data_IF_691674670616
#
_entry.id   IF_691674670616
#
_cell.length_a   1.000
_cell.length_b   1.000
_cell.length_c   1.000
_cell.angle_alpha   90.00
_cell.angle_beta   90.00
_cell.angle_gamma   90.00
#
_symmetry.space_group_name_H-M   'P 1'
#
loop_
_entity.id
_entity.type
_entity.pdbx_description
1 polymer ?
#
# COMPACT_ATOMS: atom_id res chain seq x y z
N UNK A 1 12.03 8.66 30.32
CA UNK A 1 10.92 8.56 29.23
C UNK A 1 10.19 6.86 29.48
N UNK A 2 9.12 6.99 29.72
CA UNK A 2 8.54 5.45 30.30
C UNK A 2 9.09 4.68 29.54
N UNK A 3 9.51 3.00 30.06
CA UNK A 3 10.17 2.33 28.39
C UNK A 3 8.84 1.63 28.04
N UNK A 4 7.58 1.71 28.52
CA UNK A 4 6.54 1.51 27.38
C UNK A 4 6.27 2.04 26.24
N UNK A 5 6.66 3.51 26.45
CA UNK A 5 6.58 4.67 25.73
C UNK A 5 7.59 4.06 24.49
N UNK A 6 8.75 4.35 24.57
CA UNK A 6 9.75 4.62 23.69
C UNK A 6 9.40 2.91 22.96
N UNK A 7 9.34 1.96 23.29
CA UNK A 7 9.03 0.39 22.45
C UNK A 7 7.88 0.58 21.89
N UNK A 8 6.56 1.73 22.62
CA UNK A 8 5.56 1.68 21.42
C UNK A 8 5.81 2.56 20.48
N UNK A 9 6.75 3.54 20.25
CA UNK A 9 6.90 4.06 19.70
C UNK A 9 7.97 3.91 17.86
N UNK A 10 8.70 2.22 18.53
CA UNK A 10 9.48 2.54 17.76
C UNK A 10 8.71 1.23 17.08
N UNK A 11 7.78 0.54 17.36
CA UNK A 11 6.45 -0.42 17.05
C UNK A 11 5.20 -0.12 16.30
N UNK A 12 5.08 0.98 16.29
CA UNK A 12 3.93 1.77 15.82
C UNK A 12 3.37 1.83 14.38
N UNK A 13 4.40 1.67 13.66
CA UNK A 13 4.71 2.02 12.37
C UNK A 13 4.69 0.77 11.67
N UNK A 14 5.39 -0.38 12.13
CA UNK A 14 5.37 -1.45 11.71
C UNK A 14 4.05 -2.21 12.13
N UNK A 15 3.34 -2.18 13.13
CA UNK A 15 1.96 -2.74 13.65
C UNK A 15 1.05 -2.45 13.09
N UNK A 16 1.16 -0.98 12.25
CA UNK A 16 -0.17 -0.40 11.65
C UNK A 16 0.34 -0.84 10.45
N UNK A 17 1.14 -1.07 9.92
CA UNK A 17 1.87 -1.31 8.14
C UNK A 17 1.34 -2.80 8.34
N UNK A 18 1.13 -4.00 9.12
CA UNK A 18 0.54 -5.08 9.34
C UNK A 18 -0.67 -5.29 9.24
N UNK A 19 -1.51 -4.17 10.34
CA UNK A 19 -3.04 -4.11 10.10
C UNK A 19 -3.43 -3.62 8.72
N UNK A 20 -2.93 -2.77 8.39
CA UNK A 20 -3.47 -1.99 6.94
C UNK A 20 -3.08 -3.38 5.75
N UNK A 21 -2.07 -3.92 6.10
CA UNK A 21 -1.81 -4.92 4.79
C UNK A 21 -2.77 -6.23 5.24
N UNK A 22 -3.05 -6.53 5.99
CA UNK A 22 -4.35 -7.47 6.95
C UNK A 22 -5.61 -6.95 6.30
N UNK A 23 -6.25 -5.96 6.42
CA UNK A 23 -7.49 -5.12 5.76
C UNK A 23 -7.33 -5.00 4.50
N UNK A 24 -6.44 -4.63 3.91
CA UNK A 24 -6.24 -4.74 2.14
C UNK A 24 -6.30 -5.97 1.57
N UNK A 25 -5.54 -6.61 2.20
CA UNK A 25 -6.12 -8.29 1.41
C UNK A 25 -7.19 -8.86 1.89
N UNK A 26 -7.84 -8.77 2.74
CA UNK A 26 -9.37 -9.13 3.00
C UNK A 26 -10.16 -8.28 2.13
N UNK A 27 -10.16 -6.52 1.70
CA UNK A 27 -10.98 -6.06 0.86
C UNK A 27 -10.48 -6.61 -0.70
N UNK A 28 -9.46 -6.89 -1.08
CA UNK A 28 -9.20 -7.26 -2.22
C UNK A 28 -9.83 -8.85 -2.34
N UNK A 29 -9.73 -10.08 -1.71
CA UNK A 29 -10.04 -11.16 -1.33
C UNK A 29 -12.15 -10.69 -1.68
N UNK A 30 -12.60 -9.56 -1.10
CA UNK A 30 -13.82 -9.98 -1.12
C UNK A 30 -14.31 -8.76 -2.58
N UNK A 31 -13.45 -8.21 -2.93
CA UNK A 31 -13.80 -6.93 -4.03
C UNK A 31 -13.22 -7.13 -5.18
N UNK A 32 -12.37 -8.11 -5.37
CA UNK A 32 -11.78 -8.23 -6.98
C UNK A 32 -12.69 -9.42 -8.41
N UNK A 33 -12.44 -9.18 -8.93
CA UNK A 33 -13.05 -10.48 -10.35
C UNK A 33 -11.68 -10.65 -10.78
N UNK A 34 -11.65 -12.17 -10.92
CA UNK A 34 -10.84 -12.50 -11.72
C UNK A 34 -11.43 -13.12 -13.34
N UNK A 35 -10.72 -12.36 -14.29
CA UNK A 35 -11.08 -12.67 -15.40
C UNK A 35 -10.48 -13.88 -16.10
N UNK A 36 -11.54 -15.08 -16.59
CA UNK A 36 -10.87 -16.01 -16.98
C UNK A 36 -10.74 -15.81 -18.30
N UNK A 37 -9.46 -16.44 -18.84
CA UNK A 37 -9.40 -16.05 -20.15
C UNK A 37 -9.78 -17.55 -21.43
N UNK A 38 -11.03 -17.60 -22.38
CA UNK A 38 -10.61 -18.73 -23.06
C UNK A 38 -9.78 -18.40 -24.34
N UNK A 39 -8.89 -18.76 -24.19
CA UNK A 39 -7.49 -19.46 -25.64
C UNK A 39 -8.30 -19.13 -26.94
N UNK A 40 -9.20 -20.31 -26.78
CA UNK A 40 -9.94 -20.52 -27.84
C UNK A 40 -10.59 -19.75 -28.87
N UNK A 41 -11.66 -18.86 -28.02
CA UNK A 41 -12.52 -17.81 -28.67
C UNK A 41 -11.30 -16.65 -28.57
N UNK A 42 -10.46 -16.23 -27.32
CA UNK A 42 -9.76 -15.64 -28.18
C UNK A 42 -8.91 -15.42 -29.42
N UNK A 43 -8.49 -16.07 -30.27
CA UNK A 43 -7.55 -16.44 -31.51
C UNK A 43 -8.75 -16.94 -32.41
N UNK A 44 -10.27 -17.26 -32.24
CA UNK A 44 -11.07 -17.08 -33.59
C UNK A 44 -12.27 -16.15 -33.42
N UNK A 45 -12.24 -15.22 -32.55
CA UNK A 45 -13.13 -13.81 -32.46
C UNK A 45 -12.80 -12.56 -32.37
N UNK A 46 -13.13 -12.19 -33.03
CA UNK A 46 -12.39 -10.70 -33.26
C UNK A 46 -12.56 -9.81 -31.97
N UNK A 47 -14.22 -9.95 -31.35
CA UNK A 47 -14.81 -8.96 -30.46
C UNK A 47 -14.02 -9.48 -29.10
N UNK A 48 -14.28 -10.78 -28.88
CA UNK A 48 -13.34 -11.40 -27.70
C UNK A 48 -12.26 -11.04 -27.75
N UNK A 49 -11.70 -10.97 -28.67
CA UNK A 49 -10.33 -10.85 -28.67
C UNK A 49 -9.89 -9.38 -28.95
N UNK A 50 -10.72 -8.19 -29.10
CA UNK A 50 -10.28 -6.86 -28.64
C UNK A 50 -10.89 -6.36 -27.21
N UNK A 51 -11.72 -7.18 -26.61
CA UNK A 51 -12.47 -7.05 -25.07
C UNK A 51 -11.55 -7.44 -24.18
N UNK A 52 -11.31 -8.71 -24.74
CA UNK A 52 -10.24 -9.74 -23.82
C UNK A 52 -8.88 -9.37 -23.86
N UNK A 53 -7.83 -8.53 -24.91
CA UNK A 53 -7.09 -8.21 -24.78
C UNK A 53 -6.67 -6.01 -23.99
N UNK A 54 -8.02 -5.79 -23.76
CA UNK A 54 -8.21 -4.59 -23.46
C UNK A 54 -8.54 -4.79 -21.93
N UNK A 55 -8.64 -5.91 -21.30
CA UNK A 55 -9.13 -6.16 -19.98
C UNK A 55 -7.09 -6.65 -19.35
N UNK A 56 -6.74 -8.03 -20.44
CA UNK A 56 -5.22 -8.29 -20.05
C UNK A 56 -4.22 -6.82 -20.35
N UNK A 57 -4.29 -6.02 -20.81
CA UNK A 57 -3.60 -4.92 -20.61
C UNK A 57 -3.78 -4.29 -19.54
N UNK A 58 -4.53 -4.75 -18.39
CA UNK A 58 -4.81 -4.51 -17.20
C UNK A 58 -4.56 -5.19 -16.19
N UNK A 59 -4.34 -6.30 -16.86
CA UNK A 59 -4.51 -7.57 -15.83
C UNK A 59 -5.45 -8.32 -15.80
N UNK A 60 -5.55 -9.52 -15.29
CA UNK A 60 -6.10 -10.38 -15.01
C UNK A 60 -7.08 -10.16 -13.70
N UNK A 61 -6.45 -9.69 -12.94
CA UNK A 61 -6.91 -9.19 -11.01
C UNK A 61 -7.35 -8.37 -11.50
N UNK A 62 -9.06 -7.61 -11.42
CA UNK A 62 -8.81 -6.02 -10.86
C UNK A 62 -9.79 -5.78 -9.87
N UNK A 63 -9.86 -4.90 -8.73
CA UNK A 63 -10.57 -3.98 -8.22
C UNK A 63 -12.36 -3.77 -8.91
N UNK A 64 -13.46 -4.14 -7.89
CA UNK A 64 -14.42 -4.03 -8.41
C UNK A 64 -14.78 -2.15 -8.37
N UNK A 65 -15.37 -1.43 -9.49
CA UNK A 65 -15.37 -0.11 -9.56
C UNK A 65 -14.28 0.57 -10.54
N UNK A 66 -13.68 1.72 -10.17
CA UNK A 66 -12.99 2.56 -10.92
C UNK A 66 -11.04 1.09 -11.04
N UNK A 67 -11.18 1.59 -12.14
CA UNK A 67 -9.85 0.58 -12.59
C UNK A 67 -8.83 1.31 -12.78
N UNK A 68 -8.58 2.65 -12.49
CA UNK A 68 -7.57 3.76 -12.52
C UNK A 68 -7.56 4.64 -10.97
N UNK A 69 -8.33 4.27 -10.14
CA UNK A 69 -8.78 5.06 -8.74
C UNK A 69 -9.01 4.19 -7.85
N UNK A 70 -9.15 4.32 -6.98
CA UNK A 70 -8.67 3.61 -5.40
C UNK A 70 -9.85 4.54 -4.81
N UNK A 71 -11.33 4.02 -5.25
CA UNK A 71 -12.74 4.25 -5.21
C UNK A 71 -13.24 4.11 -3.52
N UNK A 72 -12.53 3.26 -3.22
CA UNK A 72 -12.83 2.18 -1.86
C UNK A 72 -13.12 2.99 -0.48
N UNK A 73 -13.73 3.65 0.20
CA UNK A 73 -13.54 4.69 1.21
C UNK A 73 -13.15 4.29 1.92
N UNK A 74 -13.32 2.32 2.01
CA UNK A 74 -12.78 1.75 3.59
C UNK A 74 -11.37 1.37 3.31
N UNK A 75 -10.56 1.51 1.80
CA UNK A 75 -9.53 1.52 1.67
C UNK A 75 -8.55 3.17 1.65
N UNK A 76 -9.36 4.06 1.34
CA UNK A 76 -8.69 5.51 1.45
C UNK A 76 -8.65 5.84 2.93
N UNK A 77 -9.57 5.52 3.52
CA UNK A 77 -9.59 5.53 4.97
C UNK A 77 -8.44 4.97 5.56
N UNK A 78 -7.86 3.66 5.66
CA UNK A 78 -6.43 3.38 5.78
C UNK A 78 -5.11 3.72 5.37
N UNK A 79 -5.24 4.37 3.82
CA UNK A 79 -4.01 4.51 3.54
C UNK A 79 -3.56 5.72 3.77
N UNK A 80 -4.87 7.27 4.03
CA UNK A 80 -4.44 8.26 4.78
C UNK A 80 -4.43 8.43 6.16
N UNK A 81 -4.84 7.48 7.06
CA UNK A 81 -4.09 6.69 9.03
C UNK A 81 -3.21 6.47 8.55
N UNK A 82 -2.70 5.37 7.33
CA UNK A 82 -1.23 5.28 7.39
C UNK A 82 -0.28 6.73 7.15
N UNK A 83 -0.73 7.54 6.36
CA UNK A 83 0.02 9.05 6.02
C UNK A 83 -0.14 9.69 7.10
N UNK A 84 -0.82 9.60 8.09
CA UNK A 84 -1.02 10.24 9.60
C UNK A 84 0.05 10.00 11.06
N UNK A 85 0.10 8.72 10.89
CA UNK A 85 0.81 7.34 11.70
C UNK A 85 2.39 8.24 11.26
N UNK A 86 2.50 7.82 9.77
CA UNK A 86 3.81 8.50 9.58
C UNK A 86 4.37 9.18 10.14
N UNK A 87 3.44 10.33 9.69
CA UNK A 87 3.64 11.55 9.99
C UNK A 87 3.66 11.93 11.60
N UNK A 88 2.97 11.36 12.47
CA UNK A 88 3.51 11.45 14.05
C UNK A 88 4.87 10.96 14.18
N UNK A 89 4.86 9.77 13.74
CA UNK A 89 6.32 9.13 13.62
C UNK A 89 7.63 10.14 13.65
N UNK A 90 7.26 10.93 12.57
CA UNK A 90 8.36 11.93 11.85
C UNK A 90 8.51 12.96 12.96
N UNK A 91 7.35 13.66 13.52
CA UNK A 91 7.62 15.07 14.65
C UNK A 91 8.01 13.90 15.61
N UNK A 92 7.56 12.57 16.11
CA UNK A 92 8.25 11.94 17.50
C UNK A 92 9.45 12.05 17.39
N UNK A 93 10.48 11.73 16.24
CA UNK A 93 11.67 12.32 16.06
C UNK A 93 12.16 12.96 15.68
N UNK A 94 11.97 14.32 15.53
CA UNK A 94 12.22 15.68 14.81
C UNK A 94 13.40 15.56 15.65
N UNK A 95 13.46 15.73 16.93
CA UNK A 95 15.14 16.25 17.50
C UNK A 95 16.32 14.93 17.01
N UNK A 96 16.41 13.73 17.01
CA UNK A 96 17.19 13.09 16.94
C UNK A 96 17.67 13.08 15.46
N UNK A 97 19.02 13.05 15.54
CA UNK A 97 19.86 12.92 14.67
C UNK A 97 19.76 12.50 12.80
N UNK A 98 19.87 13.87 12.52
CA UNK A 98 19.74 13.98 10.76
C UNK A 98 19.30 12.74 9.47
N UNK A 99 20.11 11.74 10.08
CA UNK A 99 19.82 10.20 9.63
C UNK A 99 18.26 9.39 9.86
N UNK A 100 18.31 9.69 10.83
CA UNK A 100 16.73 8.88 11.33
C UNK A 100 15.50 8.95 11.22
N UNK A 101 15.82 10.51 10.95
CA UNK A 101 14.21 11.50 11.00
C UNK A 101 13.33 11.13 9.91
N UNK A 102 14.04 11.16 8.92
CA UNK A 102 13.38 11.21 7.38
C UNK A 102 12.89 9.52 7.62
N UNK A 103 13.36 8.41 8.10
CA UNK A 103 12.78 6.89 7.59
C UNK A 103 11.37 6.69 7.48
N UNK A 104 10.50 7.23 8.47
CA UNK A 104 9.04 7.43 8.31
C UNK A 104 8.52 7.67 6.67
N UNK A 105 9.24 8.51 6.38
CA UNK A 105 8.85 8.66 4.73
C UNK A 105 8.94 7.93 3.70
N UNK A 106 9.88 7.14 3.69
CA UNK A 106 9.51 5.56 2.99
C UNK A 106 8.38 4.97 3.37
N UNK A 107 8.32 5.14 4.79
CA UNK A 107 6.81 4.37 4.38
C UNK A 107 5.15 5.32 4.18
N UNK A 108 5.60 6.69 4.05
CA UNK A 108 4.34 7.43 3.76
C UNK A 108 4.31 7.53 2.28
N UNK A 109 5.71 7.19 1.73
CA UNK A 109 5.48 7.01 0.28
C UNK A 109 4.58 5.92 -0.28
N UNK A 110 5.31 5.17 0.34
CA UNK A 110 4.13 3.86 -0.22
C UNK A 110 2.50 4.00 0.29
N UNK A 111 2.30 4.78 1.45
CA UNK A 111 0.51 4.88 1.42
C UNK A 111 0.43 6.17 0.30
N UNK A 112 1.39 7.01 0.50
CA UNK A 112 0.69 7.92 -0.77
C UNK A 112 0.32 7.48 -2.29
N UNK A 113 1.22 6.15 -2.59
CA UNK A 113 1.12 6.04 -4.28
C UNK A 113 -0.30 5.57 -4.53
N UNK A 114 -0.84 4.78 -4.07
CA UNK A 114 -2.18 4.37 -4.50
C UNK A 114 -3.35 5.45 -4.42
N UNK A 115 -2.81 6.81 -3.41
CA UNK A 115 -3.69 7.46 -3.79
C UNK A 115 -3.74 8.84 -4.38
N UNK A 116 -2.31 8.93 -5.25
CA UNK A 116 -1.71 9.85 -5.96
C UNK A 116 -1.43 9.45 -7.50
N UNK A 117 -1.28 8.19 -7.60
CA UNK A 117 -0.66 7.73 -9.19
C UNK A 117 -2.34 7.30 -9.60
N UNK A 118 -2.37 7.67 -10.92
CA UNK A 118 -3.82 7.49 -11.93
C UNK A 118 -3.17 7.17 -12.44
N UNK A 119 -2.66 5.99 -13.14
CA UNK A 119 -1.80 6.16 -14.97
C UNK A 119 -3.27 5.04 -15.48
N UNK A 120 -4.02 4.93 -15.30
CA UNK A 120 -4.88 4.31 -16.24
C UNK A 120 -4.59 2.83 -16.38
N UNK A 121 -3.30 2.46 -15.33
CA UNK A 121 -3.27 1.20 -14.68
C UNK A 121 -3.63 0.50 -14.03
N UNK A 122 -4.26 -0.53 -13.71
CA UNK A 122 -4.71 -1.44 -12.53
C UNK A 122 -4.24 -0.95 -11.28
N UNK A 123 -5.56 -0.47 -10.20
CA UNK A 123 -4.74 0.30 -8.92
C UNK A 123 -4.34 -0.91 -8.55
N UNK A 124 -5.06 -2.14 -8.23
CA UNK A 124 -4.50 -3.18 -7.80
C UNK A 124 -3.08 -3.26 -7.45
N UNK A 125 -2.22 -2.95 -8.63
CA UNK A 125 -1.01 -3.47 -8.37
C UNK A 125 -0.03 -2.06 -7.77
N UNK A 126 -0.46 -0.64 -7.85
CA UNK A 126 -0.44 0.34 -7.02
C UNK A 126 -0.49 -0.12 -5.98
N UNK A 127 -1.51 -0.19 -5.36
CA UNK A 127 -1.89 -0.78 -4.00
C UNK A 127 -0.96 -2.02 -3.40
N UNK A 128 -0.72 -3.36 -4.02
CA UNK A 128 0.49 -3.99 -3.85
C UNK A 128 1.60 -3.26 -3.77
N UNK A 129 2.43 -2.75 -4.52
CA UNK A 129 3.59 -2.39 -4.63
C UNK A 129 3.53 -0.64 -3.45
N UNK A 130 2.54 0.07 -3.54
CA UNK A 130 3.05 1.23 -1.88
C UNK A 130 2.70 -0.01 -0.53
N UNK A 131 1.79 -1.05 -0.53
CA UNK A 131 2.26 -2.20 0.83
C UNK A 131 3.25 -2.42 1.09
N UNK A 132 3.95 -3.11 -0.19
CA UNK A 132 5.39 -3.41 -0.36
C UNK A 132 6.30 -2.05 0.17
N UNK A 133 6.32 -0.91 -0.35
CA UNK A 133 7.19 0.63 -0.37
C UNK A 133 6.97 0.57 1.90
N UNK A 134 5.22 0.68 1.97
CA UNK A 134 5.35 1.07 3.24
C UNK A 134 6.03 0.39 4.48
N UNK A 135 6.19 -1.15 4.01
CA UNK A 135 6.29 -2.71 4.69
C UNK A 135 7.83 -2.15 5.02
N UNK A 136 8.67 -2.41 3.78
CA UNK A 136 10.25 -1.89 4.01
C UNK A 136 10.44 -0.55 4.44
N UNK A 137 10.06 0.42 4.41
CA UNK A 137 9.84 1.42 5.26
C UNK A 137 9.70 1.72 6.53
N UNK A 138 8.85 0.47 7.07
CA UNK A 138 8.61 0.70 8.68
C UNK A 138 9.59 -0.46 9.18
N UNK A 139 10.18 -1.69 8.18
CA UNK A 139 11.29 -2.11 8.95
C UNK A 139 12.97 -1.01 9.02
N UNK A 140 12.60 -0.35 8.06
CA UNK A 140 14.08 0.60 8.23
C UNK A 140 13.93 1.32 9.30
N UNK A 141 12.36 2.02 9.40
CA UNK A 141 12.13 2.45 10.93
C UNK A 141 12.81 2.34 11.95
N UNK A 142 11.98 1.06 12.59
CA UNK A 142 12.76 -0.08 13.61
C UNK A 142 14.34 -0.07 13.89
N UNK A 143 14.94 -0.17 12.59
CA UNK A 143 15.94 -0.68 12.50
C UNK A 143 16.87 0.92 12.78
N UNK A 144 16.47 2.34 12.66
CA UNK A 144 17.03 3.58 12.61
C UNK A 144 16.51 3.62 14.11
N UNK A 145 15.63 3.45 15.01
CA UNK A 145 15.25 3.97 16.32
C UNK A 145 15.99 2.94 16.96
N UNK A 146 15.78 1.66 16.66
CA UNK A 146 16.21 0.51 17.87
C UNK A 146 18.04 0.90 18.63
N UNK A 147 18.82 1.64 17.65
CA UNK A 147 19.94 2.41 17.84
C UNK A 147 20.27 3.50 19.15
N UNK A 148 18.99 3.87 19.74
CA UNK A 148 18.61 5.03 20.00
C UNK A 148 18.67 4.02 21.61
N UNK A 149 17.80 3.21 22.08
CA UNK A 149 17.15 2.40 22.94
C UNK A 149 18.38 1.70 23.81
N UNK A 150 19.59 1.26 22.87
CA UNK A 150 20.52 -0.06 23.72
C UNK A 150 21.28 0.87 24.08
#
# INVERSE_FOLDING_TARGET
>A
MNPLFSSLKRWLLLIYTIFATIITVIYIMFNSTFYKLDLVKYNNDIDYHNKMSSILSKGLLQLNGNFAQLDSFLLIFVYVLGILICFISLLLNWNTYNKRTYTPLISMLGFCLPLTVHNGENILWMVLLGLIIAFVGSIFYIFAIGKTYN
#
